data_IF_114559049153
#
_entry.id   IF_114559049153
#
_cell.length_a   1.000
_cell.length_b   1.000
_cell.length_c   1.000
_cell.angle_alpha   90.00
_cell.angle_beta   90.00
_cell.angle_gamma   90.00
#
_symmetry.space_group_name_H-M   'P 1'
#
loop_
_entity.id
_entity.type
_entity.pdbx_description
1 polymer ?
#
# COMPACT_ATOMS: atom_id res chain seq x y z
N UNK A 1 -16.24 -19.08 29.05
CA UNK A 1 -16.82 -19.85 28.20
C UNK A 1 -16.34 -19.87 27.04
N UNK A 2 -15.96 -21.04 26.34
CA UNK A 2 -15.30 -21.42 25.40
C UNK A 2 -16.13 -21.52 23.97
N UNK A 3 -15.46 -20.37 23.22
CA UNK A 3 -16.35 -20.54 21.38
C UNK A 3 -15.57 -21.17 20.76
N UNK A 4 -15.91 -22.38 19.79
CA UNK A 4 -15.99 -23.44 18.93
C UNK A 4 -14.50 -22.69 17.95
N UNK A 5 -13.93 -23.74 17.27
CA UNK A 5 -13.01 -22.69 16.23
C UNK A 5 -13.65 -22.08 15.00
N UNK A 6 -14.49 -22.90 14.82
CA UNK A 6 -15.02 -22.68 13.63
C UNK A 6 -16.78 -22.68 14.43
N UNK A 7 -17.39 -21.74 14.70
CA UNK A 7 -18.68 -21.65 15.11
C UNK A 7 -19.82 -21.66 14.24
N UNK A 8 -20.14 -20.48 13.70
CA UNK A 8 -20.57 -20.02 12.54
C UNK A 8 -19.87 -19.39 11.12
N UNK A 9 -21.10 -19.56 10.29
CA UNK A 9 -20.57 -19.06 8.78
C UNK A 9 -21.72 -17.87 8.43
N UNK A 10 -21.34 -16.95 8.25
CA UNK A 10 -21.97 -15.63 7.79
C UNK A 10 -21.70 -15.73 6.52
N UNK A 11 -22.64 -16.09 4.97
CA UNK A 11 -22.34 -15.36 3.82
C UNK A 11 -23.46 -14.87 3.12
N UNK A 12 -22.95 -14.64 2.00
CA UNK A 12 -24.10 -13.79 0.88
C UNK A 12 -24.57 -14.86 0.20
N UNK A 13 -26.09 -15.45 -0.51
CA UNK A 13 -26.39 -15.58 -1.33
C UNK A 13 -27.86 -16.04 -1.53
N UNK A 14 -28.56 -16.81 -2.60
CA UNK A 14 -29.63 -17.35 -2.10
C UNK A 14 -29.40 -18.64 -1.59
N UNK A 15 -30.73 -18.62 -0.31
CA UNK A 15 -31.02 -19.27 0.86
C UNK A 15 -31.36 -20.89 -0.38
N UNK A 16 -30.86 -22.16 0.31
CA UNK A 16 -30.70 -23.15 -0.38
C UNK A 16 -32.69 -24.11 -0.21
N UNK A 17 -33.41 -23.18 0.42
CA UNK A 17 -34.58 -23.85 -0.04
C UNK A 17 -34.70 -22.75 -1.71
N UNK A 18 -34.86 -23.89 -2.60
CA UNK A 18 -35.74 -23.69 -3.70
C UNK A 18 -36.71 -22.65 -4.30
N UNK A 19 -36.63 -21.19 -3.70
CA UNK A 19 -38.32 -20.47 -3.70
C UNK A 19 -36.97 -19.25 -4.37
N UNK A 20 -37.59 -18.47 -4.88
CA UNK A 20 -37.36 -17.39 -6.08
C UNK A 20 -36.67 -16.33 -4.78
N UNK A 21 -36.33 -16.44 -3.93
CA UNK A 21 -36.09 -15.45 -3.11
C UNK A 21 -34.62 -14.67 -3.52
N UNK A 22 -34.72 -12.98 -3.40
CA UNK A 22 -33.55 -12.61 -3.04
C UNK A 22 -32.54 -13.24 -2.74
N UNK A 23 -31.37 -12.60 -3.54
CA UNK A 23 -30.07 -13.02 -2.68
C UNK A 23 -30.00 -12.50 -1.12
N UNK A 24 -29.39 -12.86 0.08
CA UNK A 24 -29.68 -12.19 1.14
C UNK A 24 -28.74 -12.74 2.06
N UNK A 25 -28.50 -12.23 3.35
CA UNK A 25 -27.01 -12.55 4.51
C UNK A 25 -27.89 -13.80 5.05
N UNK A 26 -26.99 -14.73 4.79
CA UNK A 26 -27.61 -16.05 5.99
C UNK A 26 -26.45 -17.05 6.98
N UNK A 27 -26.90 -17.08 8.16
CA UNK A 27 -25.81 -17.59 8.82
C UNK A 27 -26.11 -19.13 8.73
N UNK A 28 -24.98 -20.03 9.12
CA UNK A 28 -25.40 -21.08 9.57
C UNK A 28 -24.37 -21.39 10.28
N UNK A 29 -24.48 -22.33 11.50
CA UNK A 29 -24.09 -22.75 12.98
C UNK A 29 -23.02 -24.26 12.36
N UNK A 30 -21.72 -24.38 12.57
CA UNK A 30 -20.99 -25.21 12.49
C UNK A 30 -21.05 -26.52 12.99
N UNK A 31 -21.82 -26.47 14.15
CA UNK A 31 -21.71 -27.39 14.54
C UNK A 31 -21.11 -27.37 16.66
N UNK A 32 -21.45 -25.93 16.61
CA UNK A 32 -21.35 -25.53 17.95
C UNK A 32 -21.32 -26.42 19.08
N UNK A 33 -21.12 -25.89 20.05
CA UNK A 33 -21.18 -26.83 21.35
C UNK A 33 -21.92 -26.15 22.15
N UNK A 34 -21.87 -24.87 22.36
CA UNK A 34 -22.84 -23.70 23.00
C UNK A 34 -24.25 -23.38 22.25
N UNK A 35 -24.39 -23.57 20.74
CA UNK A 35 -25.05 -23.26 19.72
C UNK A 35 -24.83 -21.64 19.58
N UNK A 36 -25.55 -21.28 18.25
CA UNK A 36 -25.46 -20.41 17.81
C UNK A 36 -27.29 -19.66 17.86
N UNK A 37 -27.32 -18.59 18.49
CA UNK A 37 -28.83 -17.84 19.00
C UNK A 37 -28.87 -16.74 17.82
N UNK A 38 -30.28 -16.13 17.75
CA UNK A 38 -30.49 -15.36 16.27
C UNK A 38 -32.10 -14.71 16.65
N UNK A 39 -31.88 -14.14 17.13
CA UNK A 39 -32.97 -12.64 17.59
C UNK A 39 -33.25 -11.61 16.56
N UNK A 40 -34.46 -11.68 15.67
CA UNK A 40 -34.76 -10.66 14.68
C UNK A 40 -35.44 -9.52 15.79
N UNK A 41 -35.45 -8.29 15.22
CA UNK A 41 -35.83 -7.12 15.86
C UNK A 41 -37.47 -7.56 15.58
N UNK A 42 -37.81 -7.23 17.55
CA UNK A 42 -39.29 -7.56 17.74
C UNK A 42 -39.23 -8.55 18.50
N UNK A 43 -38.65 -9.94 17.93
CA UNK A 43 -38.16 -11.43 19.00
C UNK A 43 -38.08 -10.91 20.11
N UNK A 44 -38.31 -11.18 21.28
CA UNK A 44 -38.15 -11.29 22.73
C UNK A 44 -37.87 -12.47 23.11
N UNK A 45 -37.23 -13.65 22.16
CA UNK A 45 -36.36 -14.62 23.23
C UNK A 45 -35.49 -15.00 21.52
N UNK A 46 -34.18 -15.18 21.50
CA UNK A 46 -33.64 -15.48 21.08
C UNK A 46 -33.73 -17.16 20.51
N UNK A 47 -33.82 -17.34 19.34
CA UNK A 47 -33.93 -18.89 18.22
C UNK A 47 -32.74 -19.51 18.53
N UNK A 48 -32.69 -20.56 18.94
CA UNK A 48 -31.45 -21.46 18.58
C UNK A 48 -31.61 -22.14 17.28
N UNK A 49 -30.08 -22.09 16.60
CA UNK A 49 -29.99 -22.24 15.34
C UNK A 49 -29.98 -24.28 15.09
N UNK A 50 -29.19 -24.77 15.83
CA UNK A 50 -29.33 -26.10 15.79
C UNK A 50 -28.68 -26.69 16.99
N UNK A 51 -29.23 -28.15 17.05
CA UNK A 51 -28.92 -28.37 18.64
C UNK A 51 -26.89 -28.46 19.03
N UNK A 52 -26.90 -28.92 20.45
CA UNK A 52 -25.23 -29.12 20.01
C UNK A 52 -24.59 -30.19 18.98
N UNK A 53 -23.60 -29.62 19.04
CA UNK A 53 -22.76 -30.26 17.81
C UNK A 53 -23.10 -30.91 16.73
N UNK A 54 -24.62 -30.52 16.09
CA UNK A 54 -25.28 -30.51 14.80
C UNK A 54 -25.51 -28.86 13.95
N UNK A 55 -25.09 -29.25 12.94
CA UNK A 55 -25.23 -27.82 12.03
C UNK A 55 -26.08 -27.46 11.74
N UNK A 56 -26.82 -26.02 10.89
CA UNK A 56 -28.09 -25.60 11.03
C UNK A 56 -28.07 -25.31 9.77
N UNK A 57 -29.54 -25.00 9.48
CA UNK A 57 -29.68 -25.24 8.19
C UNK A 57 -29.34 -23.24 8.10
N UNK A 58 -29.15 -22.81 6.70
CA UNK A 58 -29.18 -21.32 6.53
C UNK A 58 -29.89 -20.69 6.84
N UNK A 59 -29.81 -19.59 7.94
CA UNK A 59 -31.02 -18.47 8.47
C UNK A 59 -31.07 -17.71 7.96
N UNK A 60 -31.62 -16.71 7.66
CA UNK A 60 -31.39 -15.84 6.82
C UNK A 60 -31.00 -14.19 8.21
N UNK A 61 -30.63 -13.31 8.13
CA UNK A 61 -30.46 -12.19 8.70
C UNK A 61 -30.69 -11.22 8.36
N UNK A 62 -32.00 -10.14 9.01
CA UNK A 62 -31.81 -9.07 8.64
C UNK A 62 -31.33 -7.84 9.30
N UNK A 63 -31.71 -6.41 9.15
CA UNK A 63 -31.45 -5.16 10.23
C UNK A 63 -32.29 -5.79 11.21
N UNK A 64 -30.76 -5.20 11.88
CA UNK A 64 -30.80 -5.41 13.50
C UNK A 64 -31.02 -6.62 14.30
N UNK A 65 -30.82 -7.34 13.11
CA UNK A 65 -30.86 -9.10 13.96
C UNK A 65 -29.84 -9.29 14.97
N UNK A 66 -30.09 -9.84 16.35
CA UNK A 66 -28.77 -10.03 17.16
C UNK A 66 -28.34 -11.72 17.06
N UNK A 67 -27.26 -11.91 16.62
CA UNK A 67 -26.38 -13.25 16.90
C UNK A 67 -25.69 -13.21 18.26
N UNK A 68 -25.65 -14.41 18.77
CA UNK A 68 -25.44 -14.54 20.21
C UNK A 68 -24.62 -15.80 19.72
N UNK A 69 -22.97 -15.92 20.45
CA UNK A 69 -22.21 -17.03 20.20
C UNK A 69 -21.46 -16.59 21.55
N UNK A 70 -22.07 -18.40 22.22
CA UNK A 70 -21.31 -17.83 23.55
C UNK A 70 -21.73 -16.77 24.72
N UNK A 71 -20.73 -15.83 24.60
CA UNK A 71 -21.11 -14.41 25.72
C UNK A 71 -21.02 -13.56 24.50
N UNK A 72 -20.73 -13.83 23.70
CA UNK A 72 -20.47 -12.59 22.70
C UNK A 72 -22.12 -12.37 22.03
N UNK A 73 -22.72 -10.93 22.20
CA UNK A 73 -23.38 -10.99 21.19
C UNK A 73 -22.99 -9.82 19.91
N UNK A 74 -23.28 -10.07 18.94
CA UNK A 74 -23.36 -9.09 17.38
C UNK A 74 -24.83 -8.79 17.31
N UNK A 75 -24.30 -7.30 16.43
CA UNK A 75 -25.78 -7.06 15.63
C UNK A 75 -25.21 -7.18 14.40
N UNK A 76 -26.57 -7.38 13.66
CA UNK A 76 -26.21 -7.43 12.03
C UNK A 76 -26.58 -6.12 11.66
N UNK A 77 -25.94 -5.07 10.63
CA UNK A 77 -26.46 -4.22 10.05
C UNK A 77 -26.33 -4.65 8.85
N UNK A 78 -27.49 -4.53 8.28
CA UNK A 78 -27.98 -4.79 6.93
C UNK A 78 -28.56 -3.98 6.26
N UNK A 79 -28.34 -3.71 4.89
CA UNK A 79 -28.94 -2.83 4.04
C UNK A 79 -28.47 -3.46 2.76
N UNK A 80 -29.66 -2.89 1.95
CA UNK A 80 -29.62 -2.64 0.03
C UNK A 80 -29.83 -1.61 -0.68
N UNK A 81 -30.10 -0.44 0.18
CA UNK A 81 -30.45 0.97 -0.31
C UNK A 81 -28.90 1.82 0.20
N UNK A 82 -29.61 2.43 1.77
CA UNK A 82 -28.43 3.55 2.91
C UNK A 82 -28.58 3.06 4.07
N UNK A 83 -27.08 3.15 4.64
CA UNK A 83 -26.84 2.87 5.80
C UNK A 83 -27.80 3.44 6.89
N UNK A 84 -28.29 2.77 8.24
CA UNK A 84 -28.53 3.12 8.87
C UNK A 84 -27.46 4.77 9.63
N UNK A 85 -27.79 5.17 10.80
CA UNK A 85 -26.97 6.51 11.10
C UNK A 85 -25.94 6.13 12.35
N UNK A 86 -25.53 4.39 12.72
CA UNK A 86 -25.19 3.53 13.24
C UNK A 86 -24.00 3.74 11.90
N UNK A 87 -24.35 2.68 10.87
CA UNK A 87 -23.77 2.68 9.91
C UNK A 87 -23.01 4.12 9.50
N UNK A 88 -23.53 5.10 9.43
CA UNK A 88 -22.96 5.95 8.50
C UNK A 88 -21.76 6.60 8.73
N UNK A 89 -20.74 7.03 8.25
CA UNK A 89 -19.02 7.07 8.60
C UNK A 89 -19.49 8.40 8.58
N UNK A 90 -19.45 9.24 9.86
CA UNK A 90 -19.71 10.30 10.11
C UNK A 90 -18.96 10.23 12.37
N UNK A 91 -18.22 11.04 11.90
CA UNK A 91 -17.49 11.27 13.10
C UNK A 91 -16.66 9.84 13.84
N UNK A 92 -16.42 9.42 14.93
CA UNK A 92 -15.52 8.76 15.87
C UNK A 92 -15.20 7.30 15.64
N UNK A 93 -16.51 7.10 14.20
CA UNK A 93 -15.97 5.49 13.26
C UNK A 93 -15.16 5.38 12.27
N UNK A 94 -14.51 6.73 11.87
CA UNK A 94 -13.33 6.66 11.47
C UNK A 94 -12.20 6.34 11.71
N UNK A 95 -11.85 4.93 10.98
CA UNK A 95 -10.45 4.72 11.12
C UNK A 95 -9.36 5.53 10.41
N UNK A 96 -8.96 6.57 10.79
CA UNK A 96 -8.26 7.30 9.90
C UNK A 96 -6.54 6.61 9.78
N UNK A 97 -6.71 5.74 8.41
CA UNK A 97 -5.36 5.17 7.66
C UNK A 97 -4.39 6.42 8.29
N UNK A 98 -3.11 5.94 8.54
CA UNK A 98 -1.76 6.64 7.99
C UNK A 98 -1.28 6.47 7.04
N UNK A 99 -2.20 8.17 6.73
CA UNK A 99 -1.50 8.49 5.57
C UNK A 99 0.74 8.42 5.30
N UNK A 100 0.68 8.28 6.76
CA UNK A 100 2.44 8.79 6.68
C UNK A 100 2.85 9.91 6.54
N UNK A 101 2.28 11.05 6.99
CA UNK A 101 2.43 12.24 6.51
C UNK A 101 2.75 12.61 8.33
N UNK A 102 3.74 13.28 8.38
CA UNK A 102 3.75 13.86 9.99
C UNK A 102 3.03 14.90 10.41
N UNK A 103 1.70 14.58 11.22
CA UNK A 103 0.79 15.56 11.84
C UNK A 103 1.45 16.37 12.59
N UNK A 104 1.39 17.41 12.04
CA UNK A 104 1.68 18.99 13.45
C UNK A 104 0.79 18.68 14.69
N UNK A 105 1.56 18.30 15.01
CA UNK A 105 0.60 18.20 16.69
C UNK A 105 -0.31 19.32 17.20
N UNK A 106 -1.46 20.39 16.43
CA UNK A 106 -2.04 21.26 17.27
C UNK A 106 -3.22 20.93 16.67
N UNK A 107 -3.98 20.65 17.98
CA UNK A 107 -5.42 19.87 18.19
C UNK A 107 -5.36 19.44 19.88
N UNK A 108 -5.11 20.44 20.86
CA UNK A 108 -5.64 20.30 21.80
C UNK A 108 -6.83 19.42 22.73
N UNK A 109 -6.49 18.30 23.43
CA UNK A 109 -7.85 17.80 24.27
C UNK A 109 -6.61 17.50 25.53
N UNK A 110 -6.68 17.76 26.10
CA UNK A 110 -5.90 17.59 27.84
C UNK A 110 -6.33 16.36 28.10
N UNK A 111 -6.34 15.27 28.44
CA UNK A 111 -6.59 14.43 29.41
C UNK A 111 -5.37 14.13 30.26
N UNK A 112 -6.20 14.30 31.77
CA UNK A 112 -5.55 14.53 32.93
C UNK A 112 -4.09 14.08 33.42
N UNK A 113 -3.22 14.72 34.00
CA UNK A 113 -1.97 13.75 34.17
C UNK A 113 -1.70 12.26 35.29
N UNK A 114 -1.71 11.59 34.05
CA UNK A 114 -1.00 10.57 35.18
C UNK A 114 0.71 10.82 34.75
N UNK A 115 1.50 10.87 35.50
CA UNK A 115 3.13 10.49 35.32
C UNK A 115 3.38 9.54 34.59
N UNK A 116 3.16 10.21 33.23
CA UNK A 116 4.24 9.39 32.49
C UNK A 116 5.56 9.37 32.55
N UNK A 117 5.80 7.88 32.59
CA UNK A 117 7.39 7.79 32.98
C UNK A 117 8.14 7.81 31.72
N UNK A 118 9.17 8.60 31.67
CA UNK A 118 9.49 8.68 29.99
C UNK A 118 10.62 7.46 29.71
N UNK A 119 9.19 6.54 28.79
CA UNK A 119 9.59 5.81 27.88
C UNK A 119 9.08 6.32 26.56
N UNK A 120 9.16 7.48 25.94
CA UNK A 120 9.22 7.74 24.60
C UNK A 120 10.51 7.41 23.97
N UNK A 121 10.22 6.07 23.14
CA UNK A 121 11.62 6.07 22.99
C UNK A 121 11.67 6.71 21.63
N UNK A 122 13.24 6.64 20.95
CA UNK A 122 13.41 7.57 20.02
C UNK A 122 13.06 7.05 18.61
N UNK A 123 12.85 8.47 17.89
CA UNK A 123 12.20 7.58 16.67
C UNK A 123 13.59 6.65 15.56
N UNK A 124 14.22 6.50 16.13
CA UNK A 124 15.53 5.64 15.77
C UNK A 124 15.69 4.03 16.41
N UNK A 125 14.95 4.18 17.55
CA UNK A 125 14.78 2.85 17.85
C UNK A 125 13.56 2.10 17.48
N UNK A 126 11.97 3.16 17.37
CA UNK A 126 10.60 3.05 16.82
C UNK A 126 11.39 1.99 15.40
N UNK A 127 12.27 2.72 14.43
CA UNK A 127 12.89 2.30 13.68
C UNK A 127 13.26 0.69 13.28
N UNK A 128 14.25 0.61 14.44
CA UNK A 128 14.89 -0.76 14.97
C UNK A 128 13.97 -1.67 14.99
N UNK A 129 12.80 -1.06 16.16
CA UNK A 129 12.35 -2.38 16.31
C UNK A 129 11.26 -2.82 15.47
N UNK A 130 11.08 -1.64 14.50
CA UNK A 130 9.85 -2.44 13.06
C UNK A 130 11.10 -3.37 12.32
N UNK A 131 12.10 -3.01 12.40
CA UNK A 131 12.82 -3.69 11.30
C UNK A 131 13.37 -5.34 11.93
N UNK A 132 13.28 -5.35 13.27
CA UNK A 132 13.41 -6.39 14.29
C UNK A 132 12.09 -6.91 14.02
N UNK A 133 10.78 -6.60 14.53
CA UNK A 133 9.62 -7.20 14.30
C UNK A 133 9.72 -7.54 12.84
N UNK A 134 9.68 -7.22 11.61
CA UNK A 134 9.81 -7.64 10.34
C UNK A 134 10.60 -8.77 10.14
N UNK A 135 11.62 -9.11 10.96
CA UNK A 135 12.62 -9.56 10.80
C UNK A 135 12.32 -11.07 11.32
N UNK A 136 12.05 -10.89 12.47
CA UNK A 136 11.61 -11.92 13.26
C UNK A 136 10.22 -12.91 12.84
N UNK A 137 9.10 -11.88 12.16
CA UNK A 137 8.38 -12.79 11.27
C UNK A 137 8.49 -13.25 10.04
N UNK A 138 9.60 -12.63 9.25
CA UNK A 138 9.93 -13.29 8.23
C UNK A 138 10.86 -14.62 8.52
N UNK A 139 10.90 -14.87 9.97
CA UNK A 139 11.77 -15.61 10.10
C UNK A 139 10.86 -17.02 10.35
N UNK A 140 9.53 -16.36 11.00
CA UNK A 140 8.35 -17.76 11.74
C UNK A 140 7.79 -18.05 10.09
N UNK A 141 7.67 -16.96 8.84
CA UNK A 141 7.17 -17.26 7.84
C UNK A 141 8.10 -18.06 7.05
N UNK A 142 9.44 -18.02 7.34
CA UNK A 142 10.26 -19.27 6.88
C UNK A 142 10.50 -20.57 7.35
N UNK A 143 10.03 -20.43 8.72
CA UNK A 143 9.61 -21.86 9.57
C UNK A 143 8.38 -22.59 9.03
N UNK A 144 7.26 -21.99 8.83
CA UNK A 144 6.01 -22.38 8.11
C UNK A 144 6.46 -22.67 6.90
N UNK A 145 6.77 -21.92 6.06
CA UNK A 145 6.69 -22.19 4.22
C UNK A 145 7.70 -23.29 3.88
N UNK A 146 8.76 -22.88 4.21
CA UNK A 146 9.99 -24.16 3.24
C UNK A 146 10.46 -25.22 4.50
N UNK A 147 10.01 -25.38 5.75
CA UNK A 147 10.44 -26.70 6.09
C UNK A 147 12.15 -26.14 6.92
N UNK A 148 12.15 -26.80 7.69
CA UNK A 148 13.38 -27.11 9.08
C UNK A 148 14.50 -27.24 7.80
N UNK A 149 14.99 -27.84 6.44
CA UNK A 149 15.69 -27.94 5.84
C UNK A 149 16.41 -26.63 4.59
N UNK A 150 15.71 -26.08 5.12
CA UNK A 150 15.93 -24.07 4.05
C UNK A 150 16.61 -23.72 5.29
N UNK A 151 17.50 -23.90 6.51
CA UNK A 151 18.10 -23.34 7.58
C UNK A 151 19.45 -23.97 7.54
N UNK A 152 19.64 -25.33 6.74
CA UNK A 152 21.25 -25.78 5.87
C UNK A 152 20.92 -25.66 4.34
N UNK A 153 20.22 -24.88 4.10
CA UNK A 153 20.66 -24.76 2.46
C UNK A 153 21.85 -24.16 1.70
N UNK A 154 22.79 -24.31 1.14
CA UNK A 154 23.87 -23.59 0.56
C UNK A 154 23.36 -22.49 0.06
N UNK A 155 23.90 -21.59 0.61
CA UNK A 155 23.29 -19.77 -0.33
C UNK A 155 23.55 -20.64 -1.90
N UNK A 156 22.48 -20.74 -1.98
CA UNK A 156 23.05 -21.32 -4.12
C UNK A 156 23.03 -20.17 -5.24
N UNK A 157 24.33 -20.26 -5.92
CA UNK A 157 24.84 -19.21 -6.34
C UNK A 157 23.61 -18.56 -7.16
N UNK A 158 24.06 -17.34 -7.96
CA UNK A 158 23.16 -16.11 -7.80
C UNK A 158 21.93 -17.22 -9.44
N UNK A 159 21.05 -17.16 -8.80
CA UNK A 159 19.55 -17.37 -9.65
C UNK A 159 19.38 -15.96 -10.57
N UNK A 160 19.32 -16.16 -11.70
CA UNK A 160 19.02 -15.12 -12.79
C UNK A 160 17.41 -15.45 -13.06
N UNK A 161 17.02 -15.31 -12.03
CA UNK A 161 15.32 -15.14 -12.40
C UNK A 161 14.88 -14.60 -13.51
N UNK A 162 15.38 -13.54 -13.98
CA UNK A 162 15.00 -12.76 -15.34
C UNK A 162 15.29 -13.56 -16.61
N UNK A 163 16.53 -14.33 -16.60
CA UNK A 163 16.84 -15.16 -17.30
C UNK A 163 15.60 -16.47 -17.17
N UNK A 164 15.12 -16.87 -16.26
CA UNK A 164 14.18 -17.57 -15.74
C UNK A 164 12.64 -17.27 -16.58
N UNK A 165 12.62 -16.26 -16.60
CA UNK A 165 11.03 -15.43 -16.80
C UNK A 165 11.18 -15.09 -18.59
N UNK A 166 11.94 -14.76 -19.07
CA UNK A 166 12.46 -15.01 -20.37
C UNK A 166 12.37 -16.44 -20.92
N UNK A 167 12.86 -16.91 -20.33
CA UNK A 167 12.00 -18.77 -20.95
C UNK A 167 10.84 -19.13 -20.73
N UNK A 168 10.10 -18.68 -19.23
CA UNK A 168 8.77 -18.91 -19.34
C UNK A 168 7.62 -18.43 -20.57
N UNK A 169 8.24 -16.79 -20.75
CA UNK A 169 7.25 -16.21 -21.36
C UNK A 169 8.38 -15.73 -22.74
N UNK A 170 8.32 -16.77 -23.59
CA UNK A 170 9.18 -16.36 -24.79
C UNK A 170 8.15 -15.05 -25.54
N UNK A 171 9.39 -13.90 -26.25
CA UNK A 171 8.54 -13.33 -26.30
C UNK A 171 7.45 -13.60 -27.68
N UNK A 172 6.40 -12.61 -27.89
CA UNK A 172 5.32 -12.68 -29.09
C UNK A 172 6.22 -12.70 -30.28
N UNK A 173 5.62 -13.33 -31.36
CA UNK A 173 6.58 -13.18 -32.63
C UNK A 173 6.47 -12.08 -33.01
N UNK A 174 7.98 -11.49 -33.59
CA UNK A 174 8.17 -10.08 -33.71
C UNK A 174 7.22 -9.61 -34.83
N UNK A 175 6.44 -8.83 -34.31
CA UNK A 175 5.44 -7.58 -35.28
C UNK A 175 6.43 -7.62 -36.51
N UNK A 176 5.62 -8.56 -37.63
CA UNK A 176 5.82 -7.71 -39.10
C UNK A 176 6.05 -6.84 -39.78
N UNK A 177 5.66 -5.51 -38.58
CA UNK A 177 5.48 -4.24 -39.48
C UNK A 177 7.25 -3.55 -38.94
N UNK A 178 7.58 -3.43 -39.92
CA UNK A 178 9.18 -2.41 -39.94
C UNK A 178 8.58 -1.47 -38.96
N UNK A 179 9.07 -0.85 -37.84
CA UNK A 179 9.21 0.60 -37.51
C UNK A 179 9.41 1.83 -39.02
N UNK A 180 8.06 2.62 -39.57
CA UNK A 180 8.64 3.27 -40.21
C UNK A 180 9.32 4.58 -39.63
N UNK A 181 10.49 5.06 -40.46
CA UNK A 181 11.44 5.89 -39.47
C UNK A 181 10.11 6.63 -38.97
N UNK A 182 10.41 6.96 -37.59
CA UNK A 182 9.66 8.15 -36.71
C UNK A 182 10.86 9.38 -37.12
N UNK A 183 9.78 10.60 -37.95
CA UNK A 183 10.41 11.65 -38.81
C UNK A 183 9.95 12.43 -37.36
N UNK A 184 11.31 13.18 -36.76
CA UNK A 184 11.63 13.64 -35.72
C UNK A 184 11.10 15.01 -35.21
N UNK A 185 9.49 14.76 -35.15
CA UNK A 185 8.55 15.87 -34.70
C UNK A 185 9.52 16.90 -34.01
N UNK A 186 9.81 18.19 -34.69
CA UNK A 186 10.38 19.48 -34.39
C UNK A 186 9.55 19.46 -32.93
N UNK A 187 10.50 19.49 -31.70
CA UNK A 187 9.86 19.81 -30.23
C UNK A 187 8.93 21.11 -30.31
N UNK A 188 8.13 21.27 -30.34
CA UNK A 188 7.07 22.32 -30.07
C UNK A 188 8.15 22.83 -28.48
N UNK A 189 7.99 24.11 -28.35
CA UNK A 189 8.23 24.56 -27.43
C UNK A 189 7.55 24.16 -26.01
N UNK A 190 8.64 23.40 -25.04
CA UNK A 190 7.52 22.66 -23.65
C UNK A 190 6.57 24.20 -23.54
N UNK A 191 5.35 23.89 -23.13
CA UNK A 191 4.46 24.98 -22.02
C UNK A 191 5.09 25.12 -20.94
N UNK A 192 5.18 25.96 -20.58
CA UNK A 192 6.17 27.23 -19.84
C UNK A 192 5.76 26.67 -18.32
N UNK A 193 5.82 27.19 -17.02
CA UNK A 193 5.64 26.93 -15.93
C UNK A 193 4.14 27.37 -16.13
N UNK A 194 3.10 26.77 -15.58
CA UNK A 194 2.29 27.61 -14.72
C UNK A 194 2.11 28.75 -13.97
N UNK A 195 0.77 29.19 -14.49
CA UNK A 195 1.25 30.37 -13.80
C UNK A 195 1.18 30.57 -12.57
N UNK A 196 0.91 29.57 -11.72
CA UNK A 196 0.52 29.50 -9.97
C UNK A 196 2.22 28.89 -9.73
N UNK A 197 2.89 28.17 -10.80
CA UNK A 197 4.62 27.91 -10.18
C UNK A 197 5.37 29.39 -10.75
N UNK A 198 4.73 29.84 -11.72
CA UNK A 198 5.52 31.15 -11.95
C UNK A 198 5.20 32.17 -10.73
N UNK A 199 4.26 32.29 -10.48
CA UNK A 199 4.02 33.10 -8.95
C UNK A 199 5.05 32.75 -7.86
N UNK A 200 5.05 31.41 -7.22
CA UNK A 200 6.06 31.21 -6.71
C UNK A 200 7.53 31.03 -6.74
N UNK A 201 7.97 30.68 -7.78
CA UNK A 201 9.29 31.28 -8.41
C UNK A 201 9.60 32.36 -8.06
N UNK A 202 9.00 33.83 -8.58
CA UNK A 202 8.98 34.63 -8.77
C UNK A 202 9.27 35.53 -7.09
N UNK A 203 8.16 34.73 -5.60
CA UNK A 203 8.33 34.64 -4.65
C UNK A 203 9.75 34.85 -4.47
N UNK A 204 10.43 33.36 -4.76
CA UNK A 204 12.11 33.35 -4.19
C UNK A 204 12.66 34.01 -5.18
N UNK A 205 12.70 34.85 -5.82
CA UNK A 205 13.57 35.96 -6.82
C UNK A 205 13.77 35.00 -7.99
N UNK A 206 13.19 34.10 -8.51
CA UNK A 206 13.33 33.80 -9.86
C UNK A 206 12.36 34.24 -10.73
N UNK A 207 13.45 35.12 -11.98
CA UNK A 207 12.64 35.55 -12.83
C UNK A 207 12.95 34.79 -14.46
N UNK A 208 12.17 34.92 -15.27
CA UNK A 208 12.33 34.07 -16.63
C UNK A 208 13.25 34.80 -17.56
N UNK A 209 13.98 34.01 -17.69
CA UNK A 209 15.49 33.26 -18.81
C UNK A 209 16.50 33.20 -17.26
N UNK A 210 16.24 33.12 -16.32
CA UNK A 210 17.34 33.35 -15.03
C UNK A 210 17.50 31.67 -14.58
N UNK A 211 18.84 31.17 -14.35
CA UNK A 211 18.78 30.14 -13.62
C UNK A 211 18.41 30.08 -11.77
N UNK A 212 17.76 28.94 -11.63
CA UNK A 212 16.96 28.94 -10.43
C UNK A 212 18.53 28.55 -9.27
N UNK A 213 18.93 28.99 -8.99
CA UNK A 213 20.24 29.22 -8.60
C UNK A 213 20.79 30.19 -7.10
N UNK A 214 21.42 30.00 -6.51
CA UNK A 214 21.34 30.71 -5.29
C UNK A 214 21.85 32.49 -5.66
N UNK A 215 23.15 32.10 -6.88
CA UNK A 215 23.88 33.40 -7.51
C UNK A 215 22.82 33.55 -8.70
N UNK A 216 21.60 33.14 -8.91
CA UNK A 216 20.69 33.29 -10.09
C UNK A 216 21.80 32.31 -11.66
N UNK A 217 22.72 31.82 -10.72
CA UNK A 217 23.31 30.88 -11.62
C UNK A 217 22.75 29.20 -11.59
N UNK A 218 23.22 28.39 -13.27
CA UNK A 218 22.39 27.52 -13.63
C UNK A 218 21.78 27.44 -14.99
N UNK A 219 21.31 26.59 -15.62
CA UNK A 219 20.53 26.47 -16.97
C UNK A 219 19.39 27.03 -17.48
N UNK A 220 19.32 27.90 -17.94
CA UNK A 220 18.12 29.00 -18.07
C UNK A 220 17.42 28.16 -19.44
N UNK A 221 17.83 27.64 -20.45
CA UNK A 221 17.94 26.99 -21.77
C UNK A 221 17.19 25.60 -21.25
N UNK A 222 15.77 25.18 -21.94
CA UNK A 222 14.72 24.32 -22.18
C UNK A 222 15.88 23.09 -22.60
N UNK A 223 15.89 21.72 -21.45
CA UNK A 223 16.19 20.44 -22.15
C UNK A 223 16.32 20.29 -23.39
N UNK A 224 17.33 19.70 -24.17
CA UNK A 224 16.66 19.53 -25.40
C UNK A 224 16.79 17.66 -25.17
N UNK A 225 15.74 16.98 -25.46
CA UNK A 225 16.10 16.00 -25.36
C UNK A 225 17.11 15.37 -26.43
N UNK A 226 18.18 14.51 -26.37
CA UNK A 226 19.26 13.51 -27.20
C UNK A 226 18.52 12.61 -27.64
N UNK A 227 17.98 12.02 -28.64
CA UNK A 227 17.62 10.89 -29.32
C UNK A 227 18.51 9.86 -29.02
N UNK A 228 18.96 8.51 -28.50
CA UNK A 228 19.98 7.55 -28.39
C UNK A 228 19.26 6.22 -28.94
N UNK A 229 20.27 6.54 -30.11
CA UNK A 229 20.08 5.43 -31.36
C UNK A 229 20.13 3.54 -31.19
N UNK A 230 20.99 3.38 -29.73
CA UNK A 230 21.19 2.49 -29.02
C UNK A 230 20.59 1.80 -27.98
N UNK A 231 20.22 0.32 -27.80
CA UNK A 231 19.31 -0.16 -26.28
C UNK A 231 20.72 0.13 -25.27
N UNK A 232 21.21 1.20 -25.39
CA UNK A 232 22.26 1.30 -23.85
C UNK A 232 21.63 1.95 -22.65
N UNK A 233 21.40 1.90 -21.29
CA UNK A 233 20.63 2.62 -20.32
C UNK A 233 21.28 3.23 -19.89
N UNK A 234 20.63 3.92 -19.01
CA UNK A 234 21.04 5.33 -18.42
C UNK A 234 22.48 5.31 -17.85
N UNK A 235 23.32 5.98 -18.32
CA UNK A 235 25.12 5.74 -17.67
C UNK A 235 25.95 5.73 -18.59
N UNK A 236 25.63 4.63 -19.98
CA UNK A 236 26.86 4.77 -20.74
C UNK A 236 26.88 5.92 -21.41
N UNK A 237 28.33 5.66 -21.66
CA UNK A 237 29.30 6.19 -22.08
C UNK A 237 29.67 6.37 -23.75
N UNK A 238 29.28 7.97 -23.84
CA UNK A 238 29.92 7.98 -25.79
C UNK A 238 28.80 7.95 -26.94
N UNK A 239 27.24 7.93 -25.75
CA UNK A 239 26.23 7.62 -27.26
C UNK A 239 25.57 8.96 -27.04
N UNK A 240 25.83 10.18 -26.79
CA UNK A 240 25.31 11.42 -27.39
C UNK A 240 26.48 11.52 -27.79
N UNK A 241 25.78 12.45 -29.06
CA UNK A 241 26.96 13.20 -29.32
C UNK A 241 26.97 14.93 -28.69
N UNK A 242 28.18 14.84 -28.05
CA UNK A 242 28.31 15.76 -26.95
C UNK A 242 28.66 17.19 -27.75
N UNK A 243 27.28 18.04 -28.09
CA UNK A 243 27.51 19.02 -28.45
C UNK A 243 27.03 19.96 -27.60
N UNK A 244 28.63 20.49 -26.48
CA UNK A 244 28.45 21.77 -25.67
C UNK A 244 28.92 21.61 -24.39
N UNK A 245 30.27 22.07 -24.24
CA UNK A 245 31.07 22.54 -23.56
C UNK A 245 31.73 21.81 -22.03
N UNK A 246 32.55 21.24 -22.25
CA UNK A 246 34.24 20.73 -22.32
C UNK A 246 34.62 21.64 -21.27
N UNK A 247 33.91 22.56 -20.43
CA UNK A 247 34.75 23.70 -19.70
C UNK A 247 34.00 23.31 -17.96
N UNK A 248 33.02 22.46 -18.07
CA UNK A 248 32.34 21.97 -16.50
C UNK A 248 32.54 20.34 -16.71
N UNK A 249 33.36 19.81 -16.55
CA UNK A 249 33.56 18.33 -16.21
C UNK A 249 32.35 17.70 -15.54
N UNK A 250 32.11 16.16 -15.63
CA UNK A 250 30.82 15.26 -15.28
C UNK A 250 30.98 15.70 -13.96
N UNK A 251 29.74 16.41 -13.33
CA UNK A 251 29.28 16.06 -12.02
C UNK A 251 29.33 15.47 -10.93
N UNK A 252 29.73 14.14 -11.90
CA UNK A 252 29.29 12.87 -10.62
C UNK A 252 30.64 12.83 -9.77
N UNK A 253 32.21 13.02 -10.80
CA UNK A 253 33.00 13.11 -10.32
C UNK A 253 33.16 13.70 -9.52
N UNK A 254 32.82 14.97 -9.67
CA UNK A 254 33.06 16.42 -8.51
C UNK A 254 32.41 16.16 -7.09
N UNK A 255 31.25 15.63 -7.39
CA UNK A 255 30.65 14.95 -6.11
C UNK A 255 31.01 13.86 -5.29
N UNK A 256 32.16 12.52 -6.31
CA UNK A 256 33.21 11.85 -5.49
C UNK A 256 34.43 13.13 -5.06
N UNK A 257 34.94 13.85 -5.70
CA UNK A 257 35.98 14.57 -5.53
C UNK A 257 35.96 15.14 -4.43
N UNK A 258 34.60 16.02 -3.63
CA UNK A 258 34.09 16.49 -2.19
C UNK A 258 34.04 15.28 -1.64
N UNK A 259 33.49 14.44 -1.41
CA UNK A 259 33.27 13.32 -0.64
C UNK A 259 34.62 12.91 -0.37
N UNK A 260 35.49 12.71 -1.16
CA UNK A 260 36.84 12.16 -0.60
C UNK A 260 38.26 13.29 -0.08
N UNK A 261 37.82 14.53 -0.15
CA UNK A 261 38.36 15.79 0.20
C UNK A 261 37.56 16.36 1.76
N UNK A 262 36.78 16.10 1.64
CA UNK A 262 35.79 15.72 3.31
C UNK A 262 36.47 14.69 4.10
N UNK A 263 36.84 13.56 3.69
CA UNK A 263 37.07 12.44 4.30
C UNK A 263 38.72 12.73 4.56
N UNK A 264 39.70 12.88 3.70
CA UNK A 264 41.00 13.65 4.23
C UNK A 264 41.36 15.30 5.03
N UNK A 265 40.48 15.51 5.74
CA UNK A 265 40.30 16.47 6.69
C UNK A 265 40.37 15.76 8.08
N UNK A 266 40.43 14.77 8.30
CA UNK A 266 40.26 14.50 9.97
C UNK A 266 41.81 13.61 10.13
#
# INVERSE_FOLDING_TARGET
MEVSKTHALVYWGSGASGGADPDAWHVVDLGSTLGTYVAHPGERDATRLSDAKASSQPYALRHLSRLTVGTTTFVAHVHADWPCAECQMGGNTQILLDDGADKDDSGVSTPTAVEAEPLALNAAQHRGNRQFKRKLELDALRGTLLGDGARDAPKGGYVDRSAQRRRLHPRSPPRTASPAPVVAAQAAPAPGPSDTARAMLARQGWSEGRGLGRDLSGRADAIVPVLRTERAGLGARGQVADSGDAAHGDWRQRGKQRRWDEVGRN
#
